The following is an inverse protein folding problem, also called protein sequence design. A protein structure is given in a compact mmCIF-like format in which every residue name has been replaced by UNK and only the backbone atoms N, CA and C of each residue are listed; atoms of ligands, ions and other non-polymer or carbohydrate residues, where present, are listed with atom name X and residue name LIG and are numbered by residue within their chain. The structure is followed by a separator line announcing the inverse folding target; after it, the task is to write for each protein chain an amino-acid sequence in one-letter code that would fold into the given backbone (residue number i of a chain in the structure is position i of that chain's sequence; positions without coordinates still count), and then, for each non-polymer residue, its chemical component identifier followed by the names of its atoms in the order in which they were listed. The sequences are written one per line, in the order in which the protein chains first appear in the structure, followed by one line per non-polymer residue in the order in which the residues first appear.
data_IF_163396486864
#
_entry.id   IF_163396486864
#
_cell.length_a   1.000
_cell.length_b   1.000
_cell.length_c   1.000
_cell.angle_alpha   90.00
_cell.angle_beta   90.00
_cell.angle_gamma   90.00
#
_symmetry.space_group_name_H-M   'P 1'
#
loop_
_entity.id
_entity.type
_entity.pdbx_description
1 polymer ?
#
# COMPACT_ATOMS: atom_id res chain seq x y z
N UNK A 1 -53.48 -25.23 38.71
CA UNK A 1 -51.95 -26.01 38.26
C UNK A 1 -52.29 -27.26 38.31
N UNK A 2 -52.57 -28.25 37.67
CA UNK A 2 -52.20 -29.80 37.41
C UNK A 2 -50.90 -29.99 37.84
N UNK A 3 -50.01 -30.81 38.93
CA UNK A 3 -49.26 -31.17 39.10
C UNK A 3 -48.57 -31.72 37.48
N UNK A 4 -48.91 -32.59 36.68
CA UNK A 4 -48.71 -32.95 35.55
C UNK A 4 -48.62 -31.99 34.55
N UNK A 5 -49.19 -30.96 34.52
CA UNK A 5 -49.21 -29.72 33.67
C UNK A 5 -47.65 -28.71 33.85
N UNK A 6 -47.36 -29.16 35.11
CA UNK A 6 -46.29 -28.38 35.09
C UNK A 6 -44.76 -29.41 34.90
N UNK A 7 -44.74 -30.48 34.84
CA UNK A 7 -43.93 -31.39 35.00
C UNK A 7 -43.66 -31.40 33.07
N UNK A 8 -44.85 -31.32 32.56
CA UNK A 8 -44.54 -31.43 30.95
C UNK A 8 -43.91 -30.09 30.75
N UNK A 9 -44.26 -29.17 31.19
CA UNK A 9 -43.68 -27.93 30.73
C UNK A 9 -42.11 -28.08 31.10
N UNK A 10 -41.79 -28.46 31.83
CA UNK A 10 -40.23 -28.23 32.73
C UNK A 10 -39.40 -29.46 31.57
N UNK A 11 -40.18 -30.73 31.04
CA UNK A 11 -39.33 -31.40 30.50
C UNK A 11 -39.51 -30.95 28.58
N UNK A 12 -40.25 -30.06 28.21
CA UNK A 12 -40.27 -29.53 26.95
C UNK A 12 -39.43 -28.33 27.17
N UNK A 13 -38.90 -27.35 28.15
CA UNK A 13 -37.87 -26.52 28.18
C UNK A 13 -36.26 -27.60 28.42
N UNK A 14 -36.06 -28.45 28.96
CA UNK A 14 -34.86 -29.25 28.95
C UNK A 14 -35.13 -30.00 27.38
N UNK A 15 -35.89 -30.38 27.00
CA UNK A 15 -35.53 -30.67 25.75
C UNK A 15 -35.35 -29.16 24.27
N UNK A 16 -35.80 -28.21 24.95
CA UNK A 16 -35.86 -27.26 23.49
C UNK A 16 -34.33 -26.83 24.11
N UNK A 17 -33.83 -26.80 25.86
CA UNK A 17 -32.50 -25.94 25.65
C UNK A 17 -31.29 -26.89 25.47
N UNK A 18 -31.32 -28.45 25.54
CA UNK A 18 -30.62 -29.13 24.80
C UNK A 18 -30.27 -29.66 23.53
N UNK A 19 -31.26 -29.05 22.76
CA UNK A 19 -31.54 -29.16 21.55
C UNK A 19 -30.55 -27.17 21.37
N UNK A 20 -31.24 -26.06 21.55
CA UNK A 20 -30.17 -25.76 21.23
C UNK A 20 -29.21 -25.33 21.95
N UNK A 21 -28.27 -26.30 22.88
CA UNK A 21 -26.95 -26.25 23.01
C UNK A 21 -26.22 -27.50 22.23
N UNK A 22 -26.99 -28.35 21.46
CA UNK A 22 -26.38 -29.44 20.45
C UNK A 22 -26.54 -28.47 19.15
N UNK A 23 -26.98 -27.82 18.77
CA UNK A 23 -27.10 -26.83 17.60
C UNK A 23 -25.63 -26.01 17.61
N UNK A 24 -25.72 -25.01 18.95
CA UNK A 24 -24.98 -24.03 19.04
C UNK A 24 -22.94 -25.19 19.01
N UNK A 25 -22.84 -26.47 19.52
CA UNK A 25 -21.84 -27.47 19.63
C UNK A 25 -21.71 -27.39 17.70
N UNK A 26 -22.53 -28.04 17.29
CA UNK A 26 -22.28 -28.13 16.08
C UNK A 26 -21.98 -26.80 15.10
N UNK A 27 -22.47 -25.91 15.17
CA UNK A 27 -22.69 -24.60 14.36
C UNK A 27 -21.46 -23.86 15.00
N UNK A 28 -21.52 -23.70 16.11
CA UNK A 28 -20.28 -22.70 16.78
C UNK A 28 -18.94 -22.57 16.00
N UNK A 29 -17.92 -24.11 15.67
CA UNK A 29 -17.03 -23.99 15.13
C UNK A 29 -16.96 -23.58 13.83
N UNK A 30 -18.15 -23.90 12.89
CA UNK A 30 -18.24 -23.17 11.52
C UNK A 30 -18.14 -21.82 11.61
N UNK A 31 -19.34 -21.01 12.57
CA UNK A 31 -19.64 -19.37 12.34
C UNK A 31 -17.69 -19.01 13.02
N UNK A 32 -17.42 -19.93 13.90
CA UNK A 32 -15.89 -19.52 14.56
C UNK A 32 -14.85 -19.29 13.37
N UNK A 33 -15.04 -20.27 12.56
CA UNK A 33 -14.01 -20.47 11.00
C UNK A 33 -14.10 -19.23 10.51
N UNK A 34 -15.83 -19.15 9.83
CA UNK A 34 -16.01 -17.89 9.25
C UNK A 34 -15.70 -16.75 9.79
N UNK A 35 -15.91 -15.79 10.67
CA UNK A 35 -15.16 -15.00 11.40
C UNK A 35 -13.77 -14.62 11.47
N UNK A 36 -13.27 -15.72 11.76
CA UNK A 36 -11.58 -16.07 11.82
C UNK A 36 -11.08 -15.54 10.38
N UNK A 37 -11.59 -16.54 9.40
CA UNK A 37 -11.04 -16.59 7.94
C UNK A 37 -11.56 -15.33 7.42
N UNK A 38 -12.78 -14.44 7.86
CA UNK A 38 -12.90 -13.06 7.67
C UNK A 38 -11.99 -11.95 8.25
N UNK A 39 -11.42 -12.14 9.61
CA UNK A 39 -10.26 -11.30 9.86
C UNK A 39 -8.90 -11.71 8.95
N UNK A 40 -8.97 -12.58 8.62
CA UNK A 40 -7.55 -12.76 8.31
C UNK A 40 -7.86 -12.12 7.20
N UNK A 41 -8.67 -12.51 6.35
CA UNK A 41 -8.52 -12.09 5.19
C UNK A 41 -8.83 -10.12 4.91
N UNK A 42 -9.25 -9.82 6.05
CA UNK A 42 -9.12 -7.90 6.62
C UNK A 42 -7.82 -7.80 6.34
N UNK A 43 -7.12 -8.52 7.36
CA UNK A 43 -5.91 -8.51 7.74
C UNK A 43 -4.93 -8.29 6.28
N UNK A 44 -4.91 -9.38 5.59
CA UNK A 44 -4.08 -9.81 4.18
C UNK A 44 -4.41 -8.66 3.61
N UNK A 45 -5.11 -7.95 3.27
CA UNK A 45 -5.66 -6.89 2.19
C UNK A 45 -5.10 -5.84 2.94
N UNK A 46 -4.78 -5.62 4.45
CA UNK A 46 -4.32 -4.52 5.14
C UNK A 46 -3.01 -4.78 4.50
N UNK A 47 -2.17 -5.36 4.85
CA UNK A 47 -0.55 -5.38 4.61
C UNK A 47 -0.71 -5.53 3.49
N UNK A 48 -1.24 -5.88 2.31
CA UNK A 48 -0.96 -5.58 0.82
C UNK A 48 -1.21 -4.20 0.82
N UNK A 49 -1.81 -3.62 1.36
CA UNK A 49 -2.37 -1.99 1.22
C UNK A 49 -0.82 -1.28 1.45
N UNK A 50 -0.06 -1.55 2.79
CA UNK A 50 0.62 -1.27 3.89
C UNK A 50 1.85 -1.86 3.16
N UNK A 51 2.11 -2.84 1.93
CA UNK A 51 3.24 -3.16 1.54
C UNK A 51 3.16 -1.92 0.01
N UNK A 52 2.15 -2.11 -0.69
CA UNK A 52 2.30 -1.29 -1.84
C UNK A 52 2.67 0.32 -1.24
N UNK A 53 1.88 0.98 0.00
CA UNK A 53 2.41 2.44 0.05
C UNK A 53 3.95 2.35 0.33
N UNK A 54 4.60 1.95 0.91
CA UNK A 54 5.75 1.34 1.34
C UNK A 54 6.45 1.24 -0.06
N UNK A 55 6.42 0.54 -0.63
CA UNK A 55 6.74 -0.01 -2.58
C UNK A 55 7.00 1.95 -2.96
N UNK A 56 5.59 2.42 -3.18
CA UNK A 56 5.66 3.93 -3.66
C UNK A 56 6.70 4.57 -3.13
N UNK A 57 6.93 4.81 -1.68
CA UNK A 57 7.56 5.79 -1.01
C UNK A 57 9.21 5.37 -1.26
N UNK A 58 9.61 4.25 -1.04
CA UNK A 58 11.02 4.29 -1.46
C UNK A 58 10.98 3.99 -2.41
N UNK A 59 10.64 4.03 -4.14
CA UNK A 59 10.48 4.63 -5.28
C UNK A 59 10.77 6.23 -5.62
N UNK A 60 9.96 6.92 -4.70
CA UNK A 60 10.23 8.19 -4.29
C UNK A 60 11.33 8.87 -4.24
N UNK A 61 11.66 7.99 -3.09
CA UNK A 61 13.39 8.18 -1.86
C UNK A 61 14.14 7.92 -3.25
N UNK A 62 14.70 7.14 -3.72
CA UNK A 62 15.36 6.34 -4.59
C UNK A 62 15.46 7.59 -5.58
N UNK A 63 14.56 8.11 -6.25
CA UNK A 63 14.31 9.31 -7.48
C UNK A 63 15.30 10.17 -6.68
N UNK A 64 14.95 10.52 -5.46
CA UNK A 64 15.36 11.69 -4.16
C UNK A 64 17.04 11.46 -4.39
N UNK A 65 17.01 10.14 -3.78
CA UNK A 65 18.49 9.86 -3.55
C UNK A 65 19.38 10.02 -5.15
N UNK A 66 18.61 9.60 -6.12
CA UNK A 66 19.10 9.90 -7.63
C UNK A 66 19.38 11.39 -8.31
N UNK A 67 18.23 12.25 -7.66
CA UNK A 67 18.63 13.82 -8.23
C UNK A 67 19.60 14.22 -7.23
N UNK A 68 19.79 13.70 -5.84
CA UNK A 68 20.78 14.02 -4.75
C UNK A 68 22.04 14.11 -5.61
N UNK A 69 22.62 12.93 -6.56
CA UNK A 69 23.23 12.30 -6.74
C UNK A 69 24.09 12.93 -7.96
N UNK A 70 22.81 13.46 -8.47
CA UNK A 70 23.63 14.12 -9.92
C UNK A 70 24.12 15.75 -9.54
N UNK A 71 22.87 16.36 -8.71
CA UNK A 71 23.24 17.39 -7.94
C UNK A 71 25.33 17.71 -7.05
N UNK A 72 25.21 16.50 -7.03
CA UNK A 72 26.42 16.39 -6.02
C UNK A 72 27.18 15.30 -6.31
N UNK A 73 27.91 15.01 -7.04
CA UNK A 73 28.83 13.84 -7.43
C UNK A 73 29.72 13.04 -6.53
N UNK A 74 29.46 14.13 -5.15
CA UNK A 74 30.72 13.48 -4.57
C UNK A 74 29.58 13.12 -3.12
N UNK A 75 28.35 13.00 -3.02
CA UNK A 75 27.09 12.42 -2.43
C UNK A 75 27.23 10.68 -2.81
N UNK A 76 26.36 10.02 -1.26
CA UNK A 76 27.45 8.60 -1.35
C UNK A 76 26.94 7.97 -2.21
N UNK A 77 27.87 6.99 -2.91
CA UNK A 77 27.66 6.05 -4.04
C UNK A 77 25.95 5.43 -3.70
N UNK A 78 25.94 5.21 -5.07
CA UNK A 78 24.19 4.36 -5.93
C UNK A 78 24.49 2.89 -5.17
N UNK A 79 25.23 2.60 -4.21
CA UNK A 79 25.64 1.02 -4.16
C UNK A 79 25.03 0.72 -2.62
N UNK A 80 24.29 1.29 -2.35
CA UNK A 80 24.01 1.51 -1.03
C UNK A 80 21.94 1.27 -0.85
N UNK A 81 21.69 1.23 -2.06
CA UNK A 81 20.22 1.73 -2.25
C UNK A 81 19.57 0.01 -2.37
N UNK A 82 18.70 -0.38 -1.28
CA UNK A 82 18.36 -1.33 -1.50
C UNK A 82 17.56 -1.80 -3.15
N UNK A 83 17.45 -2.79 -3.54
CA UNK A 83 16.76 -3.43 -4.84
C UNK A 83 15.01 -3.04 -4.67
N UNK A 84 14.85 -2.70 -5.45
CA UNK A 84 13.19 -2.29 -5.78
C UNK A 84 12.54 -3.20 -6.36
N UNK A 85 11.34 -3.65 -6.40
CA UNK A 85 10.83 -4.22 -7.36
C UNK A 85 10.41 -2.95 -9.10
N UNK A 86 10.11 -3.74 -10.11
CA UNK A 86 10.06 -3.54 -11.56
C UNK A 86 9.53 -2.14 -11.02
N UNK A 87 9.31 -0.78 -11.94
CA UNK A 87 8.35 0.35 -11.65
C UNK A 87 6.95 -0.38 -12.00
N UNK A 88 6.82 -1.05 -13.17
CA UNK A 88 6.00 -1.64 -13.41
C UNK A 88 4.50 -2.17 -12.93
N UNK A 89 5.87 -3.49 -11.93
CA UNK A 89 4.76 -4.16 -10.88
C UNK A 89 4.32 -3.24 -10.28
N UNK A 90 5.06 -2.17 -9.82
CA UNK A 90 4.39 -1.46 -8.09
C UNK A 90 3.18 -0.54 -8.94
N UNK A 91 3.68 0.04 -10.20
CA UNK A 91 2.03 0.61 -11.01
C UNK A 91 1.14 0.01 -11.17
N UNK A 92 1.12 -1.34 -11.49
CA UNK A 92 0.02 -2.51 -11.23
C UNK A 92 -0.35 -2.56 -9.90
N UNK A 93 0.46 -2.67 -8.87
CA UNK A 93 -0.15 -2.97 -7.50
C UNK A 93 -1.15 -1.69 -7.00
N UNK A 94 -0.23 -0.55 -7.24
CA UNK A 94 -1.07 0.89 -6.99
C UNK A 94 -2.14 0.73 -7.76
N UNK A 95 -2.29 0.74 -8.82
CA UNK A 95 -3.51 0.84 -9.91
C UNK A 95 -5.09 -0.09 -9.04
N UNK A 96 -4.40 -1.08 -8.52
CA UNK A 96 -5.82 -2.00 -7.99
C UNK A 96 -5.74 -2.04 -6.22
N UNK A 97 -4.69 -1.62 -5.46
CA UNK A 97 -4.57 -1.67 -4.14
C UNK A 97 -4.51 -0.02 -3.97
N UNK A 98 -4.11 0.49 -4.32
CA UNK A 98 -4.06 2.01 -3.84
C UNK A 98 -5.43 2.89 -3.61
N UNK A 99 -5.97 4.18 -3.10
CA UNK A 99 -6.33 4.80 -2.85
C UNK A 99 -6.24 6.12 -4.55
N UNK A 100 -7.20 6.74 -4.71
CA UNK A 100 -6.99 7.44 -6.17
C UNK A 100 -6.03 8.35 -6.21
N UNK A 101 -5.61 9.16 -4.99
CA UNK A 101 -4.88 10.30 -5.08
C UNK A 101 -3.42 9.85 -4.99
N UNK A 102 -3.11 8.50 -4.88
CA UNK A 102 -2.01 7.97 -4.45
C UNK A 102 -1.42 7.59 -5.94
N UNK A 103 -2.57 7.13 -6.42
CA UNK A 103 -2.19 6.62 -8.06
C UNK A 103 -2.28 7.48 -8.78
N UNK A 104 -2.68 8.90 -8.70
CA UNK A 104 -2.09 9.90 -9.26
C UNK A 104 -1.49 10.65 -9.00
N UNK A 105 -0.29 10.35 -7.78
CA UNK A 105 0.78 10.94 -6.97
C UNK A 105 1.49 10.06 -8.36
N UNK A 106 1.73 8.86 -8.06
CA UNK A 106 2.48 7.96 -8.62
C UNK A 106 2.49 8.57 -10.31
N UNK A 107 1.73 8.33 -10.98
CA UNK A 107 1.41 8.57 -11.97
C UNK A 107 2.32 9.87 -12.70
N UNK A 108 1.93 10.93 -11.77
CA UNK A 108 2.77 12.20 -11.91
C UNK A 108 3.97 12.06 -12.10
N UNK A 109 4.63 11.48 -11.03
CA UNK A 109 6.21 10.94 -10.50
C UNK A 109 6.78 10.67 -11.79
N UNK A 110 6.19 9.92 -12.30
CA UNK A 110 7.00 9.08 -13.92
C UNK A 110 6.62 9.81 -14.79
N UNK A 111 5.48 10.85 -14.93
CA UNK A 111 5.70 11.79 -16.33
C UNK A 111 6.74 12.30 -15.42
N UNK A 112 6.79 13.36 -14.63
CA UNK A 112 8.12 14.07 -14.25
C UNK A 112 9.57 13.20 -14.68
N UNK A 113 9.80 12.22 -14.00
CA UNK A 113 10.88 11.21 -13.92
C UNK A 113 11.36 10.92 -15.49
N UNK A 114 10.00 10.62 -16.64
CA UNK A 114 10.64 10.24 -17.85
C UNK A 114 10.66 11.82 -18.26
N UNK A 115 10.16 12.82 -18.23
CA UNK A 115 10.52 14.14 -18.80
C UNK A 115 12.24 14.32 -18.13
N UNK A 116 12.62 14.32 -17.21
CA UNK A 116 14.01 14.51 -17.01
C UNK A 116 14.77 13.42 -17.42
N UNK A 117 14.64 12.17 -17.72
CA UNK A 117 15.40 11.52 -18.53
C UNK A 117 15.53 12.26 -19.84
N UNK A 118 14.60 12.33 -20.63
CA UNK A 118 14.32 12.87 -22.12
C UNK A 118 15.35 14.05 -22.14
N UNK A 119 15.47 15.20 -21.30
CA UNK A 119 16.01 16.35 -20.64
C UNK A 119 17.75 15.98 -20.88
N UNK A 120 17.80 15.06 -19.48
CA UNK A 120 19.18 14.20 -19.60
C UNK A 120 19.71 13.83 -21.16
N UNK A 121 18.94 13.31 -21.38
CA UNK A 121 19.38 12.46 -22.90
C UNK A 121 20.02 13.44 -24.16
N UNK A 122 18.93 14.73 -24.22
CA UNK A 122 19.21 15.95 -24.97
C UNK A 122 20.16 16.74 -24.77
N UNK A 123 20.48 16.34 -23.82
CA UNK A 123 21.83 17.51 -22.60
C UNK A 123 22.94 16.57 -23.79
N UNK A 124 22.99 15.05 -22.89
CA UNK A 124 24.28 14.57 -23.33
C UNK A 124 24.64 14.05 -25.02
N UNK A 125 23.48 14.65 -25.76
CA UNK A 125 23.56 14.77 -26.92
C UNK A 125 24.12 16.17 -27.63
N UNK A 126 24.01 16.81 -26.45
CA UNK A 126 24.22 18.38 -27.12
C UNK A 126 25.74 18.69 -26.41
N UNK A 127 25.80 18.29 -25.19
CA UNK A 127 27.16 18.42 -24.67
C UNK A 127 27.99 17.63 -24.39
N UNK A 128 27.95 15.98 -25.10
CA UNK A 128 28.95 15.07 -24.78
C UNK A 128 28.77 14.82 -23.12
N UNK A 129 28.07 15.80 -22.19
CA UNK A 129 28.21 14.92 -20.79
C UNK A 129 26.85 15.44 -19.76
N UNK A 130 26.38 14.35 -19.83
CA UNK A 130 24.99 14.47 -18.46
C UNK A 130 25.19 15.44 -17.45
N UNK A 131 26.07 15.64 -17.04
CA UNK A 131 26.43 16.74 -15.94
C UNK A 131 26.55 17.83 -16.39
N UNK A 132 26.46 18.56 -17.43
CA UNK A 132 26.11 19.79 -17.77
C UNK A 132 25.08 20.44 -17.58
N UNK A 133 24.05 19.53 -17.10
CA UNK A 133 22.36 19.53 -17.12
C UNK A 133 22.36 20.86 -16.24
N UNK A 134 21.82 21.96 -16.67
CA UNK A 134 21.46 23.14 -15.68
C UNK A 134 20.66 22.90 -14.29
N UNK A 135 21.07 22.65 -13.63
CA UNK A 135 20.05 22.51 -11.94
C UNK A 135 19.21 23.23 -11.83
N UNK A 136 18.81 24.44 -12.31
CA UNK A 136 17.54 25.23 -12.26
C UNK A 136 17.00 24.67 -13.13
N UNK A 137 16.89 23.33 -13.69
CA UNK A 137 15.76 23.21 -15.34
C UNK A 137 14.85 22.79 -14.75
N UNK A 138 13.34 23.71 -15.30
CA UNK A 138 12.36 23.69 -14.13
C UNK A 138 11.84 21.87 -14.26
N UNK A 139 12.31 21.23 -15.07
CA UNK A 139 11.45 19.19 -14.75
C UNK A 139 12.56 18.82 -13.35
N UNK A 140 13.97 19.45 -12.98
CA UNK A 140 14.20 18.89 -11.56
C UNK A 140 12.85 19.27 -10.28
N UNK A 141 12.45 20.41 -10.41
CA UNK A 141 11.43 20.99 -9.52
C UNK A 141 9.74 19.81 -9.94
N UNK A 142 9.67 20.23 -10.78
CA UNK A 142 8.69 19.25 -11.16
C UNK A 142 8.46 17.99 -10.70
N UNK A 143 9.67 17.48 -10.96
CA UNK A 143 10.41 15.89 -10.04
C UNK A 143 10.63 15.69 -8.42
N UNK A 144 11.15 17.04 -8.13
CA UNK A 144 10.91 17.38 -6.53
C UNK A 144 9.50 17.45 -6.19
N UNK A 145 8.54 18.33 -6.58
CA UNK A 145 7.38 18.31 -6.31
C UNK A 145 6.71 17.30 -6.26
N UNK A 146 6.93 16.16 -7.72
CA UNK A 146 6.16 15.07 -7.69
C UNK A 146 6.26 14.14 -6.49
N UNK A 147 7.82 13.99 -6.51
CA UNK A 147 8.12 12.99 -5.04
C UNK A 147 7.63 13.58 -3.84
N UNK A 148 7.32 14.72 -3.68
CA UNK A 148 7.02 15.16 -2.80
C UNK A 148 5.59 14.90 -2.37
N UNK A 149 4.78 14.95 -3.16
CA UNK A 149 3.37 14.62 -3.40
C UNK A 149 2.89 13.04 -3.49
N UNK A 150 4.12 11.99 -3.64
CA UNK A 150 3.75 10.34 -3.68
C UNK A 150 4.05 10.36 -1.67
N UNK A 151 5.23 11.26 -1.12
CA UNK A 151 5.72 10.54 0.01
C UNK A 151 4.81 11.24 0.69
N UNK A 152 4.18 12.00 0.69
CA UNK A 152 2.69 12.78 1.35
C UNK A 152 2.07 12.06 1.37
N UNK A 153 1.38 11.84 -0.31
CA UNK A 153 0.32 10.46 -0.44
C UNK A 153 -0.17 9.47 0.85
N UNK A 154 1.45 9.08 -0.01
CA UNK A 154 1.41 7.16 1.21
C UNK A 154 1.37 7.44 2.48
N UNK A 155 1.86 8.63 2.70
CA UNK A 155 2.36 8.39 4.56
C UNK A 155 0.46 8.49 5.07
N UNK A 156 -0.06 9.34 4.40
CA UNK A 156 -1.82 9.32 4.89
C UNK A 156 -2.25 8.59 4.41
N UNK A 157 -2.41 7.92 3.15
CA UNK A 157 -3.12 6.68 2.82
C UNK A 157 -2.77 5.47 4.26
N UNK A 158 -0.79 5.07 4.35
CA UNK A 158 -0.48 4.40 5.52
C UNK A 158 -1.21 4.61 6.74
N UNK A 159 -0.99 5.61 7.39
CA UNK A 159 -1.93 6.59 8.65
C UNK A 159 -3.12 6.44 8.95
N UNK A 160 -4.11 6.23 7.94
CA UNK A 160 -5.64 6.02 7.22
C UNK A 160 -5.51 4.40 7.08
N UNK A 161 -5.03 3.35 6.79
CA UNK A 161 -4.62 2.00 6.97
C UNK A 161 -4.24 1.50 8.16
N UNK A 162 -3.84 1.96 9.27
CA UNK A 162 -3.26 1.81 11.04
C UNK A 162 -3.92 2.17 11.63
N UNK A 163 -5.03 2.94 11.52
CA UNK A 163 -6.17 4.03 13.00
C UNK A 163 -6.71 2.74 12.40
#
# INVERSE_FOLDING_TARGET
MNPNTIALAAVVVALFSSILALLGAIFGPWLQARQTAKHANQAWQRDLRVAVYLEAAAHAQRLESWMQHISDPTSRPFDDIPELPHRDLVAAKIRVLAPLSLYTAWTTLHASSDAIKYVIEATTEASGSPQDMPWNHPAMGHLQEAINDVIFTAKAALRAATS
#
